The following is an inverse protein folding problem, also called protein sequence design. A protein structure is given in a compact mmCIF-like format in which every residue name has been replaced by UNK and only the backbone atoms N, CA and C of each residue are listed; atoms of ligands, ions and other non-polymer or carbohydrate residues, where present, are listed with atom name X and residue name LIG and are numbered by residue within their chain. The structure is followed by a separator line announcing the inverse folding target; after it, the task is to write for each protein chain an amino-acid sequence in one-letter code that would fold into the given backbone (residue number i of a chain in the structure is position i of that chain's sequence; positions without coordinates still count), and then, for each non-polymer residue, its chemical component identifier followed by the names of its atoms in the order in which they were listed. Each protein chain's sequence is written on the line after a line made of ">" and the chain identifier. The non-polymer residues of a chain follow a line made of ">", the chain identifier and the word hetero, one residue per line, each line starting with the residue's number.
data_IF_066715689664
#
_entry.id   IF_066715689664
#
_cell.length_a   1.000
_cell.length_b   1.000
_cell.length_c   1.000
_cell.angle_alpha   90.00
_cell.angle_beta   90.00
_cell.angle_gamma   90.00
#
_symmetry.space_group_name_H-M   'P 1'
#
loop_
_entity.id
_entity.type
_entity.pdbx_description
1 polymer ?
#
# COMPACT_ATOMS: atom_id res chain seq x y z
N UNK A 1 -5.10 -54.55 23.92
CA UNK A 1 -4.32 -53.14 23.54
C UNK A 1 -4.50 -52.83 22.24
N UNK A 2 -5.19 -51.60 22.23
CA UNK A 2 -5.29 -50.88 20.91
C UNK A 2 -4.25 -49.72 20.87
N UNK A 3 -3.37 -50.20 19.83
CA UNK A 3 -2.66 -48.94 19.37
C UNK A 3 -2.93 -48.12 18.35
N UNK A 4 -3.60 -46.86 18.80
CA UNK A 4 -3.68 -45.48 17.75
C UNK A 4 -2.91 -45.24 17.38
N UNK A 5 -2.61 -45.35 15.28
CA UNK A 5 -1.85 -44.60 15.26
C UNK A 5 -1.77 -43.13 14.71
N UNK A 6 -1.66 -42.64 15.48
CA UNK A 6 -1.66 -40.85 15.16
C UNK A 6 -1.01 -40.94 13.47
N UNK A 7 -1.73 -40.99 12.28
CA UNK A 7 -0.74 -39.97 11.44
C UNK A 7 -0.62 -38.37 11.40
N UNK A 8 0.28 -38.04 11.63
CA UNK A 8 0.56 -36.94 11.29
C UNK A 8 0.37 -36.21 10.21
N UNK A 9 -0.18 -35.66 9.17
CA UNK A 9 -0.21 -34.81 8.16
C UNK A 9 0.49 -33.77 8.65
N UNK A 10 2.01 -33.96 8.08
CA UNK A 10 2.93 -33.17 7.85
C UNK A 10 2.10 -32.35 6.64
N UNK A 11 1.88 -30.95 6.87
CA UNK A 11 1.28 -29.78 5.81
C UNK A 11 3.05 -29.21 5.40
N UNK A 12 3.08 -30.01 4.04
CA UNK A 12 4.28 -29.19 3.59
C UNK A 12 3.74 -27.72 3.37
N UNK A 13 4.64 -26.74 4.08
CA UNK A 13 3.96 -25.43 3.81
C UNK A 13 4.80 -25.21 2.09
N UNK A 14 4.26 -25.19 1.44
CA UNK A 14 5.00 -24.45 0.19
C UNK A 14 4.92 -23.09 0.73
N UNK A 15 6.33 -23.07 0.57
CA UNK A 15 7.03 -21.32 0.81
C UNK A 15 6.70 -21.16 -0.85
N UNK A 16 5.99 -20.59 -1.20
CA UNK A 16 6.23 -19.82 -2.18
C UNK A 16 7.68 -19.13 -2.58
N UNK A 17 8.58 -19.14 -3.08
CA UNK A 17 9.84 -18.98 -3.78
C UNK A 17 9.46 -17.60 -4.49
N UNK A 18 9.42 -16.35 -3.67
CA UNK A 18 9.44 -15.24 -4.29
C UNK A 18 10.50 -15.41 -5.51
N UNK A 19 10.28 -15.60 -7.05
CA UNK A 19 10.93 -15.62 -8.10
C UNK A 19 11.53 -14.59 -8.16
N UNK A 20 12.18 -13.48 -7.87
CA UNK A 20 12.09 -11.79 -7.97
C UNK A 20 13.54 -11.63 -7.24
N UNK A 21 14.77 -11.58 -7.50
CA UNK A 21 15.54 -10.99 -6.05
C UNK A 21 15.77 -9.71 -5.73
N UNK A 22 14.85 -9.27 -5.18
CA UNK A 22 14.63 -7.85 -4.11
C UNK A 22 14.75 -8.85 -3.09
N UNK A 23 16.30 -8.18 -2.33
CA UNK A 23 16.54 -8.32 -1.21
C UNK A 23 15.69 -7.11 -0.72
N UNK A 24 14.88 -7.78 0.77
CA UNK A 24 14.44 -6.05 1.69
C UNK A 24 15.36 -5.64 2.40
N UNK A 25 15.44 -4.05 2.20
CA UNK A 25 16.31 -3.29 2.93
C UNK A 25 16.07 -3.28 4.18
N UNK A 26 15.31 -3.82 5.04
CA UNK A 26 14.88 -3.85 6.03
C UNK A 26 13.27 -4.91 6.53
N UNK A 27 13.24 -5.28 7.47
CA UNK A 27 12.48 -6.82 7.39
C UNK A 27 11.65 -7.00 9.11
N UNK A 28 10.76 -6.43 9.65
CA UNK A 28 9.80 -6.53 11.21
C UNK A 28 8.63 -7.41 10.82
N UNK A 29 8.54 -8.20 11.84
CA UNK A 29 7.84 -9.47 12.47
C UNK A 29 7.36 -9.42 13.72
N UNK A 30 5.88 -9.34 14.05
CA UNK A 30 5.59 -9.55 15.51
C UNK A 30 4.44 -10.91 15.37
N UNK A 31 3.74 -11.21 16.27
CA UNK A 31 2.64 -12.23 16.12
C UNK A 31 1.42 -12.07 15.03
N UNK A 32 1.45 -11.02 14.50
CA UNK A 32 0.11 -10.93 13.54
C UNK A 32 0.73 -10.45 11.97
N UNK A 33 1.74 -11.06 11.99
CA UNK A 33 2.48 -11.02 10.56
C UNK A 33 4.08 -10.01 10.29
N UNK A 34 4.24 -9.80 8.91
CA UNK A 34 5.61 -9.02 8.86
C UNK A 34 5.24 -7.83 7.79
N UNK A 35 6.48 -6.90 7.93
CA UNK A 35 6.77 -5.80 7.09
C UNK A 35 7.70 -6.07 6.24
N UNK A 36 8.07 -5.75 5.00
CA UNK A 36 9.11 -5.88 4.12
C UNK A 36 9.55 -4.57 3.71
N UNK A 37 10.29 -3.61 3.55
CA UNK A 37 10.46 -2.73 2.91
C UNK A 37 11.54 -2.88 1.88
N UNK A 38 11.26 -2.57 0.49
CA UNK A 38 12.40 -2.29 -0.44
C UNK A 38 12.34 -1.05 -1.03
N UNK A 39 13.57 -0.53 -1.80
CA UNK A 39 14.02 0.28 -2.50
C UNK A 39 14.60 -0.04 -3.70
N UNK A 40 12.92 0.45 -4.85
CA UNK A 40 13.04 0.48 -6.11
C UNK A 40 14.38 1.89 -6.64
N UNK A 41 14.92 1.66 -8.10
CA UNK A 41 15.16 2.68 -8.33
C UNK A 41 16.66 3.46 -8.16
N UNK A 42 17.09 4.47 -8.80
CA UNK A 42 17.86 5.38 -7.84
C UNK A 42 17.52 5.78 -6.64
N UNK A 43 18.35 4.92 -5.58
CA UNK A 43 18.37 5.52 -4.00
C UNK A 43 19.08 6.85 -3.69
N UNK A 44 19.35 7.69 -4.47
CA UNK A 44 20.02 8.73 -4.43
C UNK A 44 18.81 9.74 -5.24
N UNK A 45 18.22 9.65 -5.79
CA UNK A 45 17.18 10.53 -6.24
C UNK A 45 16.91 11.99 -5.22
N UNK A 46 16.43 12.87 -5.92
CA UNK A 46 15.98 14.28 -5.28
C UNK A 46 14.23 13.56 -4.65
N UNK A 47 13.95 13.01 -6.02
CA UNK A 47 12.29 12.60 -5.93
C UNK A 47 12.13 11.18 -5.77
N UNK A 48 11.30 11.08 -4.00
CA UNK A 48 11.23 9.83 -3.43
C UNK A 48 9.69 9.35 -3.40
N UNK A 49 9.29 8.74 -4.24
CA UNK A 49 7.49 8.02 -3.72
C UNK A 49 7.70 6.83 -2.79
N UNK A 50 6.17 7.11 -2.00
CA UNK A 50 6.83 5.85 -0.75
C UNK A 50 4.97 5.22 -0.91
N UNK A 51 4.94 3.68 -1.10
CA UNK A 51 4.05 2.85 -1.46
C UNK A 51 3.83 2.31 -0.42
N UNK A 52 2.71 2.01 0.34
CA UNK A 52 2.43 1.16 1.57
C UNK A 52 1.10 -0.12 0.42
N UNK A 53 1.55 -1.16 0.59
CA UNK A 53 0.80 -2.53 -0.22
C UNK A 53 0.64 -3.35 1.13
N UNK A 54 -1.06 -3.85 1.08
CA UNK A 54 -1.21 -5.43 1.62
C UNK A 54 -1.70 -5.13 3.09
N UNK A 55 -2.14 -3.92 3.14
CA UNK A 55 -2.16 -3.90 4.49
C UNK A 55 -3.84 -4.70 4.85
N UNK A 56 -5.03 -5.02 4.05
CA UNK A 56 -5.47 -6.10 3.79
C UNK A 56 -5.39 -7.42 3.13
N UNK A 57 -5.16 -8.48 3.45
CA UNK A 57 -4.65 -9.59 2.65
C UNK A 57 -5.73 -10.05 1.65
N UNK A 58 -7.30 -9.75 1.87
CA UNK A 58 -8.17 -9.56 1.07
C UNK A 58 -8.23 -9.04 -0.75
N UNK A 59 -7.20 -8.02 -0.56
CA UNK A 59 -6.96 -7.19 -1.23
C UNK A 59 -5.87 -7.19 -2.57
N UNK A 60 -5.99 -8.47 -3.18
CA UNK A 60 -4.99 -9.15 -4.21
C UNK A 60 -4.45 -7.85 -4.59
N UNK A 61 -5.61 -7.32 -5.84
CA UNK A 61 -5.25 -6.35 -6.96
C UNK A 61 -4.07 -5.22 -6.53
N UNK A 62 -4.51 -4.97 -4.71
CA UNK A 62 -3.87 -3.27 -4.21
C UNK A 62 -2.25 -4.08 -4.00
N UNK A 63 -1.60 -5.35 -4.10
CA UNK A 63 -0.57 -5.97 -3.87
C UNK A 63 0.32 -6.00 -4.75
N UNK A 64 0.60 -7.15 -5.44
CA UNK A 64 1.60 -7.61 -6.10
C UNK A 64 1.83 -6.87 -7.31
N UNK A 65 0.89 -6.62 -7.70
CA UNK A 65 0.34 -5.42 -9.08
C UNK A 65 0.81 -4.14 -8.97
N UNK A 66 0.72 -3.68 -7.72
CA UNK A 66 1.13 -2.18 -7.30
C UNK A 66 2.57 -2.34 -6.85
N UNK A 67 3.13 -3.42 -6.39
CA UNK A 67 4.65 -3.63 -5.82
C UNK A 67 5.27 -3.56 -7.57
N UNK A 68 4.65 -4.62 -8.39
CA UNK A 68 5.42 -4.77 -9.74
C UNK A 68 5.14 -3.51 -10.24
N UNK A 69 4.02 -2.80 -10.14
CA UNK A 69 4.43 -1.22 -10.85
C UNK A 69 5.39 -0.61 -10.63
N UNK A 70 5.45 -0.75 -9.29
CA UNK A 70 6.66 0.54 -8.59
C UNK A 70 8.00 0.21 -8.87
N UNK A 71 7.81 -0.99 -9.06
CA UNK A 71 9.63 -1.84 -9.71
C UNK A 71 9.47 -1.18 -11.03
N UNK A 72 8.46 -1.52 -11.75
CA UNK A 72 8.55 -1.03 -13.82
C UNK A 72 9.08 0.55 -13.72
N UNK A 73 8.20 0.87 -12.76
CA UNK A 73 8.16 2.29 -13.04
C UNK A 73 9.52 3.23 -12.83
N UNK A 74 10.07 2.49 -11.37
CA UNK A 74 11.66 3.01 -11.06
C UNK A 74 12.86 2.24 -12.30
N UNK A 75 12.51 1.49 -13.20
CA UNK A 75 13.58 1.26 -14.14
C UNK A 75 13.92 2.05 -15.42
N UNK A 76 12.72 3.05 -15.55
CA UNK A 76 12.32 4.21 -16.77
C UNK A 76 12.65 5.51 -16.27
N UNK A 77 12.57 5.91 -14.44
CA UNK A 77 13.08 6.90 -14.36
C UNK A 77 13.36 7.56 -12.91
N UNK A 78 14.55 8.72 -13.07
CA UNK A 78 15.59 8.81 -11.76
C UNK A 78 14.53 9.09 -10.50
N UNK A 79 13.97 8.38 -10.06
CA UNK A 79 13.28 7.92 -8.63
C UNK A 79 13.86 7.02 -7.81
N UNK A 80 13.69 7.41 -6.71
CA UNK A 80 13.49 6.52 -5.23
C UNK A 80 12.41 6.12 -5.44
N UNK A 81 12.09 4.75 -5.09
CA UNK A 81 10.56 3.96 -5.01
C UNK A 81 10.84 3.16 -3.53
N UNK A 82 10.34 3.99 -2.48
CA UNK A 82 10.73 3.04 -1.20
C UNK A 82 9.11 2.24 -0.93
N UNK A 83 9.19 1.38 -1.24
CA UNK A 83 7.84 0.49 -1.10
C UNK A 83 7.75 -0.70 0.32
N UNK A 84 6.75 -0.39 1.31
CA UNK A 84 6.48 -1.10 2.42
C UNK A 84 5.60 -2.28 1.93
N UNK A 85 5.79 -3.48 1.60
CA UNK A 85 5.00 -5.20 2.04
C UNK A 85 4.60 -5.23 3.61
N UNK A 86 2.98 -4.96 3.74
CA UNK A 86 2.61 -5.41 4.55
C UNK A 86 2.26 -7.43 4.41
N UNK A 87 2.26 -8.25 4.83
CA UNK A 87 1.92 -8.93 5.45
C UNK A 87 1.31 -9.76 6.62
N UNK A 88 0.25 -10.10 6.88
CA UNK A 88 -0.52 -10.51 7.75
C UNK A 88 -1.03 -11.75 7.95
N UNK A 89 0.04 -12.61 8.66
CA UNK A 89 -0.15 -13.86 8.55
C UNK A 89 -1.00 -14.52 9.91
N UNK A 90 -1.52 -13.92 10.62
CA UNK A 90 -2.63 -14.27 11.48
C UNK A 90 -3.70 -13.38 11.23
N UNK A 91 -5.00 -14.86 11.34
CA UNK A 91 -6.34 -14.43 11.05
C UNK A 91 -6.61 -13.62 10.03
N UNK A 92 -5.45 -14.24 8.86
CA UNK A 92 -5.37 -13.20 7.72
C UNK A 92 -7.04 -13.54 6.49
N UNK A 93 -7.81 -14.87 6.99
CA UNK A 93 -8.83 -15.05 5.88
C UNK A 93 -10.26 -14.39 6.71
N UNK A 94 -9.90 -13.98 8.26
CA UNK A 94 -10.72 -12.96 8.83
C UNK A 94 -11.17 -11.55 8.71
N UNK A 95 -12.18 -10.93 8.19
CA UNK A 95 -12.76 -9.77 7.24
C UNK A 95 -11.64 -8.56 8.72
N UNK A 96 -12.28 -8.62 10.06
CA UNK A 96 -11.88 -8.08 10.48
C UNK A 96 -10.30 -7.67 11.42
N UNK A 97 -9.87 -8.86 11.71
CA UNK A 97 -9.24 -9.37 12.10
C UNK A 97 -7.91 -9.10 11.83
N UNK A 98 -8.45 -9.28 10.20
CA UNK A 98 -7.14 -9.47 9.22
C UNK A 98 -6.51 -8.03 9.09
N UNK A 99 -7.54 -7.38 9.11
CA UNK A 99 -7.95 -5.64 8.81
C UNK A 99 -7.34 -5.03 9.82
N UNK A 100 -7.46 -5.48 10.95
CA UNK A 100 -6.63 -4.97 12.03
C UNK A 100 -5.45 -5.00 12.98
N UNK A 101 -4.75 -6.32 12.33
CA UNK A 101 -3.71 -7.14 12.28
C UNK A 101 -2.73 -5.84 11.48
N UNK A 102 -2.96 -6.19 9.71
CA UNK A 102 -2.46 -5.09 8.85
C UNK A 102 -2.26 -3.89 9.23
N UNK A 103 -3.39 -2.99 9.77
CA UNK A 103 -3.59 -1.94 10.39
C UNK A 103 -2.27 -1.24 11.57
N UNK A 104 -2.36 -2.52 12.62
CA UNK A 104 -1.62 -2.81 13.38
C UNK A 104 -0.18 -2.54 12.83
N UNK A 105 0.63 -3.05 12.18
CA UNK A 105 1.63 -3.28 11.24
C UNK A 105 2.28 -2.14 10.96
N UNK A 106 1.06 -1.33 10.15
CA UNK A 106 1.26 -0.16 9.63
C UNK A 106 1.71 1.15 10.55
N UNK A 107 0.65 1.06 11.34
CA UNK A 107 0.93 1.60 12.84
C UNK A 107 2.25 1.67 13.27
N UNK A 108 2.98 0.56 13.74
CA UNK A 108 4.02 0.21 14.57
C UNK A 108 5.60 0.08 13.74
N UNK A 109 5.48 -0.29 12.41
CA UNK A 109 6.20 -0.25 11.89
C UNK A 109 6.98 0.95 10.52
N UNK A 110 5.66 1.12 9.82
CA UNK A 110 5.59 2.31 8.75
C UNK A 110 5.42 3.08 9.23
N UNK A 111 4.70 4.03 9.96
CA UNK A 111 4.42 4.76 10.07
C UNK A 111 5.72 5.53 10.96
N UNK A 112 6.48 5.29 12.08
CA UNK A 112 7.50 5.43 12.25
C UNK A 112 9.10 6.06 11.42
N UNK A 113 8.96 4.90 9.89
CA UNK A 113 10.13 4.33 9.29
C UNK A 113 9.63 5.84 8.42
N UNK A 114 8.42 6.22 8.12
CA UNK A 114 7.99 6.97 7.11
C UNK A 114 8.63 7.93 6.87
N UNK A 115 8.82 8.40 8.81
CA UNK A 115 9.46 9.67 8.96
C UNK A 115 10.43 10.09 8.99
N UNK A 116 11.55 8.63 8.44
CA UNK A 116 13.00 8.70 8.13
C UNK A 116 13.02 8.51 6.60
N UNK A 117 12.24 8.96 6.13
CA UNK A 117 12.26 9.14 4.40
C UNK A 117 12.40 10.78 3.87
N UNK A 118 12.86 10.58 2.43
CA UNK A 118 12.45 11.83 1.97
C UNK A 118 10.84 12.13 1.21
N UNK A 119 10.21 11.21 1.56
CA UNK A 119 9.50 10.82 0.68
C UNK A 119 8.69 12.46 0.24
N UNK A 120 8.11 12.41 -0.98
CA UNK A 120 7.16 13.72 -1.49
C UNK A 120 5.93 12.96 -1.60
N UNK A 121 5.58 12.04 -1.43
CA UNK A 121 3.90 11.42 -1.28
C UNK A 121 4.28 9.96 -1.01
N UNK A 122 3.20 9.84 -0.93
CA UNK A 122 2.59 8.29 0.32
C UNK A 122 1.42 7.95 -0.26
N UNK A 123 1.78 6.63 -0.98
CA UNK A 123 0.02 5.83 -1.85
C UNK A 123 0.48 5.06 -0.79
N UNK A 124 -1.07 5.09 -0.31
CA UNK A 124 -1.72 3.64 0.82
C UNK A 124 -2.25 3.10 -0.61
N UNK A 125 -1.92 1.80 -1.07
CA UNK A 125 -2.88 1.10 -1.55
C UNK A 125 -4.07 0.06 -1.16
N UNK A 126 -5.03 -0.11 -1.60
CA UNK A 126 -6.56 -0.24 -0.97
C UNK A 126 -7.17 -0.87 -2.41
N UNK A 127 -8.12 -2.24 -2.63
CA UNK A 127 -9.03 -2.69 -3.55
C UNK A 127 -10.50 -2.49 -2.74
N UNK A 128 -11.03 -2.16 -3.68
CA UNK A 128 -12.43 -2.00 -3.63
C UNK A 128 -13.66 -2.76 -4.59
N UNK A 129 -14.37 -3.50 -3.63
CA UNK A 129 -15.93 -4.11 -4.58
C UNK A 129 -16.76 -2.75 -5.40
N UNK A 130 -17.28 -4.16 -6.06
CA UNK A 130 -18.52 -2.98 -7.17
C UNK A 130 -19.35 -2.75 -6.58
N UNK A 131 -20.13 -1.21 -6.25
CA UNK A 131 -20.84 -0.21 -5.69
C UNK A 131 -20.26 0.23 -4.19
N UNK A 132 -18.92 0.29 -4.10
CA UNK A 132 -18.55 0.85 -2.88
C UNK A 132 -17.58 1.67 -3.43
N UNK A 133 -17.09 2.22 -4.54
CA UNK A 133 -16.46 3.27 -5.11
C UNK A 133 -16.82 2.74 -7.05
N UNK A 134 -16.12 4.11 -7.08
CA UNK A 134 -16.16 4.25 -9.05
C UNK A 134 -15.21 4.47 -9.87
N UNK A 135 -14.73 3.60 -10.84
CA UNK A 135 -13.47 3.48 -11.39
C UNK A 135 -11.73 3.49 -10.23
N UNK A 136 -11.29 3.72 -10.94
CA UNK A 136 -9.68 4.01 -9.79
C UNK A 136 -9.93 5.41 -9.20
N UNK A 137 -9.80 5.77 -8.15
CA UNK A 137 -9.90 6.64 -7.20
C UNK A 137 -8.93 6.77 -6.12
N UNK A 138 -9.09 8.28 -5.81
CA UNK A 138 -8.01 8.65 -4.98
C UNK A 138 -8.72 8.94 -3.91
N UNK A 139 -8.22 8.84 -2.33
CA UNK A 139 -8.91 9.46 -1.49
C UNK A 139 -8.22 10.07 -0.19
N UNK A 140 -8.57 11.14 0.17
CA UNK A 140 -7.90 12.10 1.18
C UNK A 140 -8.39 12.33 2.61
N UNK A 141 -8.27 11.07 3.21
CA UNK A 141 -8.77 10.72 4.85
C UNK A 141 -8.33 12.12 5.67
N UNK A 142 -7.04 12.49 5.91
CA UNK A 142 -6.68 13.45 6.14
C UNK A 142 -7.16 14.90 6.05
N UNK A 143 -7.20 15.06 5.15
CA UNK A 143 -7.83 16.36 4.17
C UNK A 143 -6.78 17.50 4.32
N UNK A 144 -5.21 17.37 4.42
CA UNK A 144 -4.67 18.44 5.03
C UNK A 144 -4.07 18.82 3.75
N UNK A 145 -4.05 20.21 3.17
CA UNK A 145 -4.08 20.50 1.67
C UNK A 145 -2.89 20.29 0.86
N UNK A 146 -1.88 19.73 1.15
CA UNK A 146 -0.83 18.95 0.21
C UNK A 146 -1.54 17.25 -0.59
N UNK A 147 -2.05 16.71 0.39
CA UNK A 147 -2.32 15.54 0.20
C UNK A 147 -3.93 15.50 -1.21
N UNK A 148 -4.92 17.06 -0.57
CA UNK A 148 -5.70 17.43 -1.16
C UNK A 148 -5.48 17.74 -2.87
N UNK A 149 -4.45 18.84 -2.53
CA UNK A 149 -3.81 19.61 -3.64
C UNK A 149 -3.16 18.49 -5.00
N UNK A 150 -2.75 17.56 -4.51
CA UNK A 150 -2.16 16.11 -5.30
C UNK A 150 -3.08 15.55 -5.94
N UNK A 151 -3.90 14.93 -5.27
CA UNK A 151 -5.43 14.49 -5.61
C UNK A 151 -6.06 15.33 -6.59
N UNK A 152 -6.02 16.36 -6.22
CA UNK A 152 -7.05 17.06 -7.48
C UNK A 152 -6.46 17.62 -8.66
N UNK A 153 -5.19 17.22 -8.66
CA UNK A 153 -4.42 17.50 -9.67
C UNK A 153 -4.24 16.86 -10.56
N UNK A 154 -4.14 15.55 -9.80
CA UNK A 154 -4.27 13.92 -10.68
C UNK A 154 -6.07 13.73 -11.17
N UNK A 155 -6.47 13.85 -10.89
CA UNK A 155 -8.35 13.54 -10.87
C UNK A 155 -8.59 14.78 -12.08
N UNK A 156 -8.18 16.06 -12.41
CA UNK A 156 -8.44 16.97 -12.92
C UNK A 156 -7.51 16.78 -14.28
N UNK A 157 -6.46 16.00 -14.70
CA UNK A 157 -5.93 15.93 -15.62
C UNK A 157 -5.76 14.39 -16.08
N UNK A 158 -6.77 13.53 -15.79
CA UNK A 158 -6.84 11.97 -15.82
C UNK A 158 -8.45 11.42 -15.59
N UNK A 159 -8.18 10.38 -15.89
CA UNK A 159 -9.76 9.50 -15.63
C UNK A 159 -9.91 9.00 -14.13
N UNK A 160 -8.84 9.73 -13.09
CA UNK A 160 -8.84 8.49 -11.65
C UNK A 160 -9.73 9.81 -11.01
N UNK A 161 -10.83 8.98 -10.52
CA UNK A 161 -12.08 9.64 -9.65
C UNK A 161 -10.66 10.76 -8.18
N UNK A 162 -11.63 11.38 -8.03
CA UNK A 162 -11.25 11.70 -6.04
C UNK A 162 -12.19 12.18 -5.84
N UNK A 163 -12.49 11.13 -4.20
CA UNK A 163 -13.63 11.31 -3.38
C UNK A 163 -13.17 11.84 -1.94
N UNK A 164 -12.98 13.45 -1.65
CA UNK A 164 -12.44 13.85 -0.32
C UNK A 164 -13.35 14.10 0.50
N UNK A 165 -12.67 13.43 1.69
CA UNK A 165 -13.57 13.31 3.03
C UNK A 165 -13.72 14.64 3.63
N UNK A 166 -15.26 14.73 3.89
CA UNK A 166 -15.29 16.15 4.45
C UNK A 166 -14.95 16.37 6.01
N UNK A 167 -14.57 17.11 6.02
CA UNK A 167 -13.35 17.83 6.67
C UNK A 167 -13.41 18.18 8.62
N UNK A 168 -15.12 18.12 8.27
CA UNK A 168 -16.19 18.32 9.39
C UNK A 168 -16.95 17.21 10.05
N UNK A 169 -16.68 16.34 9.42
CA UNK A 169 -16.83 14.38 9.86
C UNK A 169 -16.16 13.90 10.18
N UNK A 170 -15.96 13.18 11.84
CA UNK A 170 -15.33 12.22 12.37
C UNK A 170 -14.28 11.23 11.26
N UNK A 171 -13.85 10.59 11.50
CA UNK A 171 -12.87 9.44 11.18
C UNK A 171 -13.44 8.25 11.42
N UNK A 172 -14.72 7.62 9.94
CA UNK A 172 -14.98 6.88 11.00
C UNK A 172 -14.76 5.29 10.56
N UNK A 173 -13.13 5.11 9.71
CA UNK A 173 -12.49 3.99 9.28
C UNK A 173 -11.32 3.87 10.23
N UNK A 174 -10.88 3.16 10.63
CA UNK A 174 -9.25 2.83 11.79
C UNK A 174 -8.32 2.78 10.85
N UNK A 175 -8.49 2.84 9.67
CA UNK A 175 -7.00 2.61 8.59
C UNK A 175 -6.83 4.34 8.39
N UNK A 176 -8.03 5.09 8.33
CA UNK A 176 -7.89 6.49 8.53
C UNK A 176 -7.01 7.13 9.66
N UNK A 177 -7.86 6.59 11.13
CA UNK A 177 -6.60 7.06 12.35
C UNK A 177 -5.33 6.28 12.19
N UNK A 178 -5.38 4.85 12.35
CA UNK A 178 -3.83 3.98 12.66
C UNK A 178 -2.91 4.38 11.11
N UNK A 179 -3.11 4.81 10.03
CA UNK A 179 -2.52 4.50 8.81
C UNK A 179 -2.10 6.19 8.47
N UNK A 180 -3.23 6.45 7.23
CA UNK A 180 -3.02 7.52 6.92
C UNK A 180 -3.18 8.93 7.47
N UNK A 181 -3.93 9.06 8.63
CA UNK A 181 -3.60 10.71 9.40
C UNK A 181 -1.95 10.70 10.17
N UNK A 182 -1.59 9.52 10.80
CA UNK A 182 -0.49 10.16 10.98
C UNK A 182 0.59 10.28 10.17
N UNK A 183 0.63 9.35 8.74
CA UNK A 183 1.58 10.15 8.09
C UNK A 183 1.42 11.55 7.46
N UNK A 184 -0.32 12.18 7.06
CA UNK A 184 -0.61 13.58 6.58
C UNK A 184 0.32 14.50 7.73
N UNK A 185 -0.28 14.08 9.10
CA UNK A 185 -0.21 14.85 10.34
C UNK A 185 1.62 15.51 10.31
N UNK A 186 2.55 14.36 9.95
CA UNK A 186 4.53 14.15 9.83
C UNK A 186 4.11 15.12 8.89
N UNK A 187 3.59 15.98 8.06
CA UNK A 187 3.88 16.83 6.45
C UNK A 187 4.02 15.84 4.95
N UNK A 188 3.75 14.30 5.43
CA UNK A 188 3.97 13.96 3.63
C UNK A 188 2.36 13.89 3.07
N UNK A 189 2.38 14.36 1.85
CA UNK A 189 1.45 14.01 0.96
C UNK A 189 0.79 12.37 0.90
N UNK A 190 -0.32 12.28 1.42
CA UNK A 190 -0.24 11.20 1.77
C UNK A 190 -2.27 11.01 1.43
N UNK A 191 -2.48 9.92 0.27
CA UNK A 191 -3.88 9.64 -0.16
C UNK A 191 -3.79 8.25 -0.31
N UNK A 192 -5.22 8.02 -0.20
CA UNK A 192 -5.74 6.09 -0.75
C UNK A 192 -5.98 5.80 -1.98
N UNK A 193 -4.94 5.09 -2.56
CA UNK A 193 -5.32 4.74 -3.86
C UNK A 193 -6.29 3.13 -3.95
N UNK A 194 -7.51 3.20 -4.86
CA UNK A 194 -8.28 2.54 -4.41
C UNK A 194 -8.88 1.70 -6.07
N UNK A 195 -8.19 0.34 -5.64
CA UNK A 195 -8.58 -0.17 -7.28
C UNK A 195 -9.76 -0.97 -7.26
N UNK A 196 -10.62 -1.11 -8.79
CA UNK A 196 -12.02 -1.88 -8.54
C UNK A 196 -11.29 -3.35 -8.44
N UNK A 197 -12.22 -4.04 -7.47
CA UNK A 197 -11.74 -5.61 -7.84
C UNK A 197 -12.46 -6.67 -9.08
N UNK A 198 -12.80 -5.91 -9.75
CA UNK A 198 -13.27 -6.16 -11.20
C UNK A 198 -12.39 -5.84 -12.26
N UNK A 199 -11.24 -6.03 -12.13
CA UNK A 199 -10.12 -5.96 -12.99
C UNK A 199 -9.42 -7.09 -13.17
N UNK A 200 -8.26 -7.38 -14.17
CA UNK A 200 -7.08 -7.79 -14.19
C UNK A 200 -5.86 -7.00 -13.80
N UNK A 201 -4.94 -8.17 -13.27
CA UNK A 201 -3.86 -7.83 -12.26
C UNK A 201 -3.08 -7.03 -13.19
N UNK A 202 -3.09 -6.84 -14.51
CA UNK A 202 -2.43 -6.37 -16.09
C UNK A 202 -2.96 -4.70 -15.80
N UNK A 203 -4.13 -4.43 -15.89
CA UNK A 203 -5.01 -3.51 -15.61
C UNK A 203 -4.42 -2.51 -14.42
N UNK A 204 -4.70 -3.24 -13.11
CA UNK A 204 -3.91 -2.53 -11.90
C UNK A 204 -2.79 -2.44 -12.27
N UNK A 205 -1.63 -3.25 -12.31
CA UNK A 205 -0.47 -2.87 -12.66
C UNK A 205 -0.33 -1.63 -13.56
N UNK A 206 -0.66 -1.61 -14.61
CA UNK A 206 -0.90 -0.24 -15.75
C UNK A 206 -1.52 0.75 -15.31
N UNK A 207 -2.74 0.53 -14.80
CA UNK A 207 -3.35 2.30 -14.22
C UNK A 207 -2.13 2.57 -12.79
N UNK A 208 -1.61 1.75 -11.70
CA UNK A 208 -0.78 2.24 -11.03
C UNK A 208 0.29 3.13 -11.91
N UNK A 209 1.24 2.54 -12.86
CA UNK A 209 2.49 3.42 -13.38
C UNK A 209 2.03 4.70 -13.78
N UNK A 210 0.71 4.50 -14.38
CA UNK A 210 0.39 5.55 -14.81
C UNK A 210 -0.06 6.80 -13.52
N UNK A 211 -0.84 6.50 -12.73
CA UNK A 211 -0.36 7.26 -11.38
C UNK A 211 0.48 7.51 -11.03
N UNK A 212 2.03 6.41 -10.98
CA UNK A 212 2.86 7.18 -10.91
C UNK A 212 3.78 7.87 -11.07
N UNK A 213 3.91 7.88 -12.68
CA UNK A 213 4.11 8.54 -13.82
C UNK A 213 3.81 10.20 -13.09
N UNK A 214 2.01 10.65 -13.24
CA UNK A 214 1.37 11.51 -12.79
C UNK A 214 2.45 12.22 -11.27
N UNK A 215 1.87 11.45 -10.61
CA UNK A 215 2.72 11.80 -9.34
C UNK A 215 4.43 12.03 -9.45
N UNK A 216 5.21 11.83 -10.09
CA UNK A 216 6.27 11.92 -10.49
C UNK A 216 6.55 13.19 -10.88
N UNK A 217 5.93 13.15 -11.83
CA UNK A 217 5.42 14.64 -12.67
C UNK A 217 5.20 15.84 -11.82
N UNK A 218 4.45 15.40 -11.16
CA UNK A 218 4.18 16.87 -9.87
C UNK A 218 5.04 17.55 -8.77
N UNK A 219 5.66 16.07 -8.34
CA UNK A 219 6.81 16.22 -7.24
C UNK A 219 7.98 16.22 -7.96
N UNK A 220 8.57 15.77 -9.03
CA UNK A 220 10.42 16.25 -9.54
C UNK A 220 10.51 17.23 -9.03
N UNK A 221 11.88 17.70 -8.84
CA UNK A 221 12.24 18.96 -8.38
C UNK A 221 12.77 19.39 -10.04
#
# INVERSE_FOLDING_TARGET
>A
MVFLAIVGVLFAYDSISNTNGDTAVKHWENDVGTVDKYVFGNANSATELVLIAGIHPREPLAIEPEIKAAKEFAKGHDVKFTVYHVNVTKNATDYQASRDNGESLVHDYINPDVNTTNGKAVIISHSHIEGYGEGFYLATPAMDDASVDIAQKIANSSDFNYFPTNKSQPFKATSATLVSKPIADAGYPTFVYEIPENITEEDSTNKAIELFGMMFDLVKK
#
